data_IF_604981643235
#
_entry.id   IF_604981643235
#
_cell.length_a   1.000
_cell.length_b   1.000
_cell.length_c   1.000
_cell.angle_alpha   90.00
_cell.angle_beta   90.00
_cell.angle_gamma   90.00
#
_symmetry.space_group_name_H-M   'P 1'
#
loop_
_entity.id
_entity.type
_entity.pdbx_description
1 polymer ?
#
# COMPACT_ATOMS: atom_id res chain seq x y z
N UNK A 1 8.53 20.11 -16.54
CA UNK A 1 8.06 18.62 -16.24
C UNK A 1 6.67 18.21 -15.86
N UNK A 2 5.63 19.27 -16.54
CA UNK A 2 4.05 19.00 -17.01
C UNK A 2 3.87 18.54 -18.17
N UNK A 3 4.74 18.37 -19.08
CA UNK A 3 4.63 18.46 -20.40
C UNK A 3 4.01 16.92 -21.09
N UNK A 4 3.68 15.82 -20.19
CA UNK A 4 2.69 14.87 -20.55
C UNK A 4 1.50 14.45 -19.98
N UNK A 5 1.15 15.06 -19.48
CA UNK A 5 -0.50 15.00 -18.49
C UNK A 5 -1.59 15.39 -19.63
N UNK A 6 -2.19 14.53 -20.27
CA UNK A 6 -3.37 14.36 -20.69
C UNK A 6 -5.09 14.99 -20.04
N UNK A 7 -5.47 15.69 -20.37
CA UNK A 7 -6.82 16.03 -19.31
C UNK A 7 -7.77 16.33 -20.47
N UNK A 8 -9.03 15.52 -20.30
CA UNK A 8 -10.13 15.55 -21.00
C UNK A 8 -11.09 16.79 -20.18
N UNK A 9 -12.03 17.70 -20.88
CA UNK A 9 -12.42 18.91 -20.80
C UNK A 9 -13.59 18.80 -21.06
N UNK A 10 -14.63 18.39 -20.25
CA UNK A 10 -16.69 18.00 -20.92
C UNK A 10 -17.40 18.69 -20.59
N UNK A 11 -17.58 19.75 -21.39
CA UNK A 11 -18.84 20.55 -20.84
C UNK A 11 -19.55 21.09 -22.29
N UNK A 12 -20.78 21.24 -21.81
CA UNK A 12 -21.91 21.20 -22.44
C UNK A 12 -22.01 22.87 -24.11
N UNK A 13 -20.94 23.44 -22.62
CA UNK A 13 -20.76 24.74 -23.60
C UNK A 13 -19.25 25.04 -23.82
N UNK A 14 -18.95 25.10 -25.21
CA UNK A 14 -17.64 25.33 -26.09
C UNK A 14 -17.26 26.23 -25.37
N UNK A 15 -17.77 27.77 -24.97
CA UNK A 15 -16.64 28.62 -24.19
C UNK A 15 -16.17 28.30 -23.39
N UNK A 16 -17.02 27.34 -23.06
CA UNK A 16 -16.02 26.94 -21.09
C UNK A 16 -15.13 25.90 -21.62
N UNK A 17 -15.26 24.94 -22.49
CA UNK A 17 -14.03 24.08 -23.16
C UNK A 17 -12.42 24.74 -23.36
N UNK A 18 -13.17 25.86 -24.41
CA UNK A 18 -12.07 26.77 -24.71
C UNK A 18 -11.30 27.52 -23.74
N UNK A 19 -12.40 28.35 -22.87
CA UNK A 19 -11.47 29.27 -21.35
C UNK A 19 -10.39 28.30 -21.10
N UNK A 20 -10.96 27.00 -20.96
CA UNK A 20 -9.85 25.92 -20.08
C UNK A 20 -8.80 25.53 -20.99
N UNK A 21 -8.99 25.22 -22.18
CA UNK A 21 -7.98 24.62 -23.07
C UNK A 21 -6.99 26.01 -23.11
N UNK A 22 -7.36 27.19 -23.26
CA UNK A 22 -6.38 28.10 -23.09
C UNK A 22 -5.64 28.26 -21.76
N UNK A 23 -6.41 28.58 -20.58
CA UNK A 23 -5.58 28.28 -19.41
C UNK A 23 -4.71 27.61 -19.29
N UNK A 24 -4.93 25.37 -19.47
CA UNK A 24 -4.24 24.81 -19.37
C UNK A 24 -3.33 24.34 -20.07
N UNK A 25 -3.00 25.03 -21.64
CA UNK A 25 -2.27 25.08 -22.31
C UNK A 25 -1.13 25.84 -22.48
N UNK A 26 -1.56 26.71 -21.74
CA UNK A 26 -0.22 27.72 -21.15
C UNK A 26 0.74 27.13 -20.59
N UNK A 27 0.04 26.33 -19.71
CA UNK A 27 1.04 25.60 -18.90
C UNK A 27 1.83 24.20 -19.19
N UNK A 28 1.42 24.15 -20.06
CA UNK A 28 2.06 22.88 -21.27
C UNK A 28 1.13 21.70 -20.77
N UNK A 29 0.52 22.02 -20.18
CA UNK A 29 -0.60 20.05 -20.56
C UNK A 29 -1.15 19.62 -21.84
N UNK A 30 -1.48 18.95 -22.37
CA UNK A 30 -2.01 18.32 -23.34
C UNK A 30 -3.86 18.34 -23.53
N UNK A 31 -4.22 18.91 -23.73
CA UNK A 31 -6.06 18.96 -23.69
C UNK A 31 -6.92 19.15 -24.62
N UNK A 32 -7.64 17.90 -24.65
CA UNK A 32 -8.63 18.10 -25.46
C UNK A 32 -10.06 18.13 -25.01
N UNK A 33 -10.83 18.67 -25.43
CA UNK A 33 -12.25 19.08 -25.49
C UNK A 33 -13.73 18.28 -25.64
N UNK A 34 -14.83 17.99 -24.66
CA UNK A 34 -15.53 17.49 -25.52
C UNK A 34 -17.11 17.63 -25.05
N UNK A 35 -17.87 17.81 -25.89
CA UNK A 35 -19.07 18.54 -25.87
C UNK A 35 -20.78 17.90 -25.10
N UNK A 36 -20.35 16.96 -24.76
CA UNK A 36 -21.20 16.05 -23.52
C UNK A 36 -20.57 14.69 -23.35
N UNK A 37 -21.38 13.63 -22.62
CA UNK A 37 -20.40 12.86 -21.99
C UNK A 37 -20.67 11.66 -23.34
N UNK A 38 -21.82 11.61 -24.02
CA UNK A 38 -20.95 10.38 -25.52
C UNK A 38 -19.96 11.00 -25.88
N UNK A 39 -19.64 11.85 -26.06
CA UNK A 39 -18.55 12.42 -26.67
C UNK A 39 -17.21 11.70 -25.87
N UNK A 40 -17.37 12.36 -24.67
CA UNK A 40 -16.25 11.76 -23.92
C UNK A 40 -16.08 10.33 -23.73
N UNK A 41 -16.50 9.46 -23.61
CA UNK A 41 -16.71 7.82 -23.55
C UNK A 41 -15.87 7.78 -24.79
N UNK A 42 -16.60 8.24 -26.20
CA UNK A 42 -15.41 8.22 -27.76
C UNK A 42 -14.04 8.35 -27.60
N UNK A 43 -14.30 9.31 -27.07
CA UNK A 43 -12.54 9.87 -26.82
C UNK A 43 -11.56 9.39 -25.66
N UNK A 44 -12.15 8.63 -24.68
CA UNK A 44 -11.15 8.12 -23.91
C UNK A 44 -11.73 6.63 -24.18
N UNK A 45 -12.39 6.04 -25.90
CA UNK A 45 -12.06 4.57 -26.04
C UNK A 45 -11.08 4.53 -26.95
N UNK A 46 -10.78 5.61 -27.44
CA UNK A 46 -9.70 5.98 -28.40
C UNK A 46 -8.16 6.34 -28.02
N UNK A 47 -8.42 7.13 -26.96
CA UNK A 47 -7.13 7.80 -26.13
C UNK A 47 -7.09 7.48 -24.83
N UNK A 48 -5.69 7.88 -24.27
CA UNK A 48 -5.31 7.67 -22.88
C UNK A 48 -5.34 9.21 -22.04
N UNK A 49 -6.17 9.35 -20.92
CA UNK A 49 -5.58 10.84 -20.24
C UNK A 49 -6.12 10.13 -19.04
N UNK A 50 -5.15 11.20 -17.93
CA UNK A 50 -4.73 10.84 -16.69
C UNK A 50 -6.08 11.72 -15.76
N UNK A 51 -6.42 13.13 -16.47
CA UNK A 51 -7.59 13.85 -15.39
C UNK A 51 -8.90 13.93 -16.36
N UNK A 52 -9.83 13.72 -16.07
CA UNK A 52 -11.18 14.29 -16.69
C UNK A 52 -11.34 15.56 -15.70
N UNK A 53 -11.82 16.42 -16.47
CA UNK A 53 -12.84 17.75 -16.03
C UNK A 53 -14.19 17.01 -16.73
N UNK A 54 -15.11 17.79 -15.78
CA UNK A 54 -16.37 17.33 -16.31
C UNK A 54 -17.74 18.12 -15.77
N UNK A 55 -18.39 19.07 -16.64
CA UNK A 55 -20.12 19.83 -15.88
C UNK A 55 -20.91 18.64 -15.07
N UNK A 56 -21.59 18.76 -14.19
CA UNK A 56 -22.32 17.73 -13.58
C UNK A 56 -24.09 17.92 -14.30
N UNK A 57 -24.40 18.85 -15.08
CA UNK A 57 -24.93 18.70 -15.77
C UNK A 57 -24.67 19.23 -17.21
N UNK A 58 -24.72 17.99 -17.81
CA UNK A 58 -24.91 17.85 -19.89
C UNK A 58 -26.35 17.07 -20.48
N UNK A 59 -26.49 17.54 -21.25
CA UNK A 59 -27.60 17.03 -21.90
C UNK A 59 -27.32 15.44 -22.44
N UNK A 60 -28.16 14.30 -22.34
CA UNK A 60 -28.23 13.22 -22.68
C UNK A 60 -27.63 12.28 -21.76
N UNK A 61 -26.17 12.77 -21.37
CA UNK A 61 -25.34 11.80 -20.40
C UNK A 61 -24.94 12.59 -19.40
N UNK A 62 -25.40 12.70 -18.56
CA UNK A 62 -24.60 13.71 -17.14
C UNK A 62 -23.64 13.46 -16.41
N UNK A 63 -23.17 14.22 -15.77
CA UNK A 63 -21.64 14.13 -15.49
C UNK A 63 -21.57 13.16 -14.47
N UNK A 64 -22.70 12.37 -13.25
CA UNK A 64 -22.68 11.43 -12.40
C UNK A 64 -22.36 10.16 -13.48
N UNK A 65 -23.04 9.87 -14.76
CA UNK A 65 -22.84 8.93 -15.18
C UNK A 65 -21.98 8.07 -15.77
N UNK A 66 -21.23 9.74 -16.44
CA UNK A 66 -19.48 9.90 -17.22
C UNK A 66 -18.75 9.34 -15.95
N UNK A 67 -19.20 9.77 -14.40
CA UNK A 67 -17.90 9.53 -13.12
C UNK A 67 -18.28 8.15 -13.21
N UNK A 68 -19.79 7.72 -12.94
CA UNK A 68 -19.45 6.33 -12.76
C UNK A 68 -19.16 4.85 -13.84
N UNK A 69 -19.32 5.17 -15.31
CA UNK A 69 -18.57 4.78 -16.05
C UNK A 69 -17.00 4.86 -16.15
N UNK A 70 -16.59 6.24 -16.00
CA UNK A 70 -14.77 6.07 -15.61
C UNK A 70 -14.44 5.43 -14.72
N UNK A 71 -15.10 5.55 -13.40
CA UNK A 71 -14.75 4.36 -12.03
C UNK A 71 -14.49 3.08 -12.40
N UNK A 72 -15.81 2.41 -13.20
CA UNK A 72 -16.00 1.22 -13.63
C UNK A 72 -15.04 0.80 -14.60
N UNK A 73 -14.42 1.26 -16.01
CA UNK A 73 -13.90 1.00 -16.77
C UNK A 73 -12.15 1.34 -16.81
N UNK A 74 -11.74 2.44 -16.01
CA UNK A 74 -10.40 2.85 -16.00
C UNK A 74 -10.25 3.54 -14.43
N UNK A 75 -10.63 2.95 -13.31
CA UNK A 75 -10.38 3.65 -12.11
C UNK A 75 -8.74 4.87 -11.36
N UNK A 76 -8.13 5.00 -12.72
CA UNK A 76 -6.90 5.37 -12.39
C UNK A 76 -6.97 6.52 -12.63
N UNK A 77 -8.03 7.30 -13.54
CA UNK A 77 -8.26 8.08 -13.95
C UNK A 77 -8.68 8.96 -12.94
N UNK A 78 -7.78 10.43 -12.87
CA UNK A 78 -8.46 11.29 -12.00
C UNK A 78 -9.51 11.91 -12.42
N UNK A 79 -10.69 12.44 -11.27
CA UNK A 79 -11.49 13.17 -12.25
C UNK A 79 -12.12 14.30 -11.29
N UNK A 80 -12.30 15.70 -11.80
CA UNK A 80 -12.26 17.06 -11.29
C UNK A 80 -13.74 17.01 -12.11
N UNK A 81 -14.62 18.25 -11.26
CA UNK A 81 -15.96 18.21 -11.23
C UNK A 81 -15.74 20.10 -11.66
N UNK A 82 -16.44 20.28 -12.55
CA UNK A 82 -16.60 21.51 -13.23
C UNK A 82 -18.13 22.02 -12.55
N UNK A 83 -18.74 22.82 -12.10
CA UNK A 83 -20.05 22.90 -11.26
C UNK A 83 -20.66 24.53 -11.07
N UNK A 84 -21.19 25.38 -11.47
CA UNK A 84 -21.88 26.18 -11.69
C UNK A 84 -22.71 26.75 -10.19
N UNK A 85 -23.23 25.64 -9.34
CA UNK A 85 -23.59 25.65 -7.84
C UNK A 85 -24.02 24.11 -7.65
N UNK A 86 -22.76 23.64 -6.06
CA UNK A 86 -22.97 22.65 -5.87
C UNK A 86 -24.22 22.86 -5.04
N UNK A 87 -25.09 21.66 -5.27
CA UNK A 87 -26.44 20.99 -3.80
C UNK A 87 -25.56 20.37 -3.06
N UNK A 88 -26.35 20.55 -2.03
CA UNK A 88 -25.34 19.66 -1.33
C UNK A 88 -25.37 17.89 -1.17
N UNK A 89 -26.46 17.85 -1.57
CA UNK A 89 -27.01 16.63 -2.34
C UNK A 89 -26.00 15.85 -3.94
N UNK A 90 -25.33 16.88 -4.69
CA UNK A 90 -24.15 16.16 -5.79
C UNK A 90 -22.83 16.17 -5.24
N UNK A 91 -22.89 16.95 -4.45
CA UNK A 91 -21.31 17.33 -3.81
C UNK A 91 -20.93 15.88 -2.92
N UNK A 92 -22.23 15.83 -2.01
CA UNK A 92 -22.06 14.09 -1.12
C UNK A 92 -21.61 12.63 -2.24
N UNK A 93 -22.51 13.21 -3.15
CA UNK A 93 -22.61 11.88 -4.51
C UNK A 93 -21.07 12.05 -5.18
N UNK A 94 -20.31 12.82 -5.43
CA UNK A 94 -19.40 13.07 -5.63
C UNK A 94 -18.07 12.47 -5.02
N UNK A 95 -18.15 13.00 -3.59
CA UNK A 95 -17.29 12.89 -3.01
C UNK A 95 -17.40 11.20 -2.57
N UNK A 96 -18.39 10.74 -2.71
CA UNK A 96 -18.66 9.55 -2.83
C UNK A 96 -18.14 8.44 -3.90
N UNK A 97 -18.12 9.11 -4.69
CA UNK A 97 -17.53 7.91 -5.99
C UNK A 97 -15.92 8.38 -5.98
N UNK A 98 -15.10 9.11 -5.42
CA UNK A 98 -14.14 9.35 -5.23
C UNK A 98 -13.57 10.35 -6.40
N UNK A 99 -14.08 11.34 -6.70
CA UNK A 99 -13.34 13.02 -7.35
C UNK A 99 -11.95 13.21 -6.40
N UNK A 100 -10.95 13.90 -6.82
CA UNK A 100 -10.20 14.79 -6.83
C UNK A 100 -10.60 15.95 -5.81
N UNK A 101 -11.62 16.67 -6.98
CA UNK A 101 -11.68 18.22 -6.00
C UNK A 101 -12.81 18.44 -7.33
N UNK A 102 -13.47 19.77 -7.25
CA UNK A 102 -14.09 20.49 -7.76
C UNK A 102 -13.64 22.15 -8.49
N UNK A 103 -14.25 22.85 -9.39
CA UNK A 103 -13.82 23.71 -9.79
C UNK A 103 -15.42 24.77 -10.09
N UNK A 104 -15.07 25.84 -9.21
CA UNK A 104 -16.43 26.50 -9.78
C UNK A 104 -17.13 27.35 -10.34
N UNK A 105 -17.86 27.54 -11.70
CA UNK A 105 -18.47 28.18 -12.83
C UNK A 105 -18.79 29.51 -11.76
N UNK A 106 -18.59 30.53 -12.40
CA UNK A 106 -17.90 31.07 -13.44
C UNK A 106 -16.47 30.56 -12.87
N UNK A 107 -15.34 29.86 -13.46
CA UNK A 107 -13.95 30.17 -12.82
C UNK A 107 -12.94 30.99 -13.21
N UNK A 108 -11.72 31.16 -12.22
CA UNK A 108 -10.79 32.38 -12.74
C UNK A 108 -9.71 31.58 -13.37
N UNK A 109 -8.37 32.29 -14.24
CA UNK A 109 -7.63 31.16 -14.55
C UNK A 109 -6.54 30.39 -13.16
N UNK A 110 -6.23 30.99 -12.33
CA UNK A 110 -5.90 30.97 -11.22
C UNK A 110 -6.64 29.71 -10.17
N UNK A 111 -8.07 29.86 -10.28
CA UNK A 111 -8.56 28.44 -9.56
C UNK A 111 -8.95 27.50 -10.39
N UNK A 112 -8.68 27.25 -11.59
CA UNK A 112 -8.36 26.39 -12.49
C UNK A 112 -7.40 25.67 -12.41
N UNK A 113 -6.00 26.67 -12.55
CA UNK A 113 -4.70 26.20 -12.52
C UNK A 113 -4.38 25.35 -10.91
N UNK A 114 -4.97 26.48 -10.21
CA UNK A 114 -4.54 25.66 -8.08
C UNK A 114 -4.97 24.04 -8.49
N UNK A 115 -6.51 23.84 -8.91
CA UNK A 115 -7.05 22.54 -8.86
C UNK A 115 -6.33 21.67 -9.41
N UNK A 116 -6.17 21.93 -10.87
CA UNK A 116 -5.16 21.64 -12.07
C UNK A 116 -3.80 20.73 -11.56
N UNK A 117 -3.17 21.64 -11.11
CA UNK A 117 -1.48 21.60 -9.81
C UNK A 117 -2.15 20.18 -9.08
N UNK A 118 -3.66 20.19 -8.12
CA UNK A 118 -3.54 19.32 -7.40
C UNK A 118 -4.09 18.07 -7.82
N UNK A 119 -4.57 18.01 -9.00
CA UNK A 119 -5.26 16.99 -9.29
C UNK A 119 -3.88 16.47 -10.34
N UNK A 120 -3.04 17.58 -10.71
CA UNK A 120 -1.83 16.13 -11.07
C UNK A 120 -1.08 16.01 -10.00
N UNK A 121 -0.65 16.49 -9.30
CA UNK A 121 -0.09 16.11 -8.09
C UNK A 121 -1.10 14.50 -7.57
N UNK A 122 -2.16 14.74 -7.44
CA UNK A 122 -2.90 13.06 -7.42
C UNK A 122 -2.54 12.19 -8.72
N UNK A 123 -2.79 12.52 -9.39
CA UNK A 123 -2.16 11.74 -11.00
C UNK A 123 -1.29 11.62 -10.92
N UNK A 124 -0.05 12.40 -10.38
CA UNK A 124 1.26 11.66 -10.88
C UNK A 124 1.46 10.85 -9.46
N UNK A 125 0.66 10.60 -8.02
CA UNK A 125 0.71 10.16 -7.00
C UNK A 125 -0.19 8.51 -7.45
N UNK A 126 -1.08 8.80 -8.01
CA UNK A 126 -1.57 7.67 -8.57
C UNK A 126 -1.65 7.09 -9.77
N UNK A 127 -0.62 7.56 -10.75
CA UNK A 127 0.41 6.97 -11.98
C UNK A 127 0.36 5.68 -11.09
N UNK A 128 -0.35 4.76 -12.04
CA UNK A 128 -0.71 3.25 -11.29
C UNK A 128 0.49 2.72 -10.33
N UNK A 129 0.21 2.70 -9.57
CA UNK A 129 1.24 1.55 -8.28
C UNK A 129 1.07 0.34 -9.10
N UNK A 130 1.88 0.10 -10.52
CA UNK A 130 2.49 -0.92 -11.07
C UNK A 130 4.01 0.12 -11.20
N UNK A 131 4.19 1.23 -11.07
CA UNK A 131 5.47 1.39 -11.16
C UNK A 131 6.22 2.14 -10.14
N UNK A 132 5.74 2.97 -9.33
CA UNK A 132 6.33 3.14 -7.68
C UNK A 132 6.28 1.98 -6.74
N UNK A 133 6.54 0.86 -7.01
CA UNK A 133 6.89 -0.48 -6.29
C UNK A 133 8.17 -0.53 -7.06
N UNK A 134 8.46 -0.35 -7.88
CA UNK A 134 9.91 -1.11 -8.41
C UNK A 134 10.99 -0.41 -7.11
N UNK A 135 11.01 -0.55 -5.93
CA UNK A 135 12.16 -1.23 -5.35
C UNK A 135 13.56 -1.78 -6.47
N UNK A 136 13.64 -0.86 -7.42
CA UNK A 136 14.76 -1.65 -8.29
C UNK A 136 16.08 -2.03 -7.25
N UNK A 137 15.82 -3.21 -6.99
CA UNK A 137 16.75 -4.04 -6.22
C UNK A 137 18.09 -3.70 -7.29
N UNK A 138 19.50 -3.36 -5.95
CA UNK A 138 20.68 -3.15 -6.71
C UNK A 138 21.24 -4.49 -7.78
N UNK A 139 21.61 -3.74 -9.00
CA UNK A 139 21.67 -4.83 -10.21
C UNK A 139 22.41 -6.20 -9.55
N UNK A 140 23.22 -6.35 -8.62
CA UNK A 140 24.12 -7.32 -8.42
C UNK A 140 22.98 -8.10 -7.71
N UNK A 141 21.82 -7.88 -7.11
CA UNK A 141 20.58 -8.79 -6.30
C UNK A 141 20.16 -9.07 -7.31
N UNK A 142 19.53 -8.36 -8.56
CA UNK A 142 18.96 -8.78 -9.83
C UNK A 142 19.18 -10.19 -10.30
N UNK A 143 21.16 -9.58 -10.71
CA UNK A 143 21.76 -10.85 -11.48
C UNK A 143 22.27 -12.18 -10.82
N UNK A 144 21.99 -12.57 -9.11
CA UNK A 144 21.98 -13.48 -8.22
C UNK A 144 20.69 -14.02 -8.28
N UNK A 145 19.32 -13.31 -8.50
CA UNK A 145 18.03 -13.89 -8.82
C UNK A 145 18.18 -14.51 -10.09
N UNK A 146 18.63 -14.12 -11.04
CA UNK A 146 18.65 -14.56 -12.50
C UNK A 146 19.78 -15.47 -12.60
N UNK A 147 20.34 -16.05 -11.83
CA UNK A 147 21.23 -16.75 -11.50
C UNK A 147 20.56 -18.33 -11.09
N UNK A 148 19.93 -18.12 -9.90
CA UNK A 148 19.49 -19.04 -9.36
C UNK A 148 18.05 -19.47 -9.92
N UNK A 149 16.94 -18.53 -10.98
CA UNK A 149 16.35 -19.03 -11.54
C UNK A 149 16.74 -19.78 -12.71
N UNK A 150 18.05 -19.85 -13.44
CA UNK A 150 18.78 -20.62 -14.63
C UNK A 150 18.67 -21.82 -14.41
N UNK A 151 19.38 -21.74 -12.88
CA UNK A 151 19.49 -23.13 -12.04
C UNK A 151 18.82 -23.96 -12.15
N UNK A 152 17.24 -23.35 -11.40
CA UNK A 152 16.05 -24.66 -11.26
C UNK A 152 15.23 -24.56 -12.51
N UNK A 153 15.27 -23.85 -13.36
CA UNK A 153 14.08 -23.56 -14.87
C UNK A 153 13.99 -25.08 -15.09
N UNK A 154 15.05 -26.33 -14.99
CA UNK A 154 14.47 -27.32 -15.73
C UNK A 154 14.14 -28.15 -14.47
N UNK A 155 13.97 -28.55 -13.31
CA UNK A 155 13.57 -29.39 -12.54
C UNK A 155 12.00 -29.26 -12.36
N UNK A 156 11.11 -29.97 -12.05
CA UNK A 156 9.66 -30.03 -11.92
C UNK A 156 9.60 -29.39 -10.61
N UNK A 157 8.64 -28.87 -10.58
CA UNK A 157 8.49 -28.06 -9.03
C UNK A 157 9.21 -27.27 -8.45
N UNK A 158 10.18 -26.45 -9.42
CA UNK A 158 10.97 -25.05 -9.45
C UNK A 158 10.38 -24.26 -8.88
N UNK A 159 8.97 -23.52 -8.75
CA UNK A 159 8.64 -22.71 -7.94
C UNK A 159 9.20 -22.15 -6.71
N UNK A 160 8.83 -23.42 -5.94
CA UNK A 160 8.89 -23.31 -4.24
C UNK A 160 10.15 -22.86 -4.15
N UNK A 161 11.32 -23.55 -4.60
CA UNK A 161 12.98 -23.67 -4.13
C UNK A 161 13.21 -22.36 -4.62
N UNK A 162 12.93 -22.17 -5.66
CA UNK A 162 12.70 -20.24 -6.44
C UNK A 162 12.30 -19.19 -5.35
N UNK A 163 11.28 -19.36 -5.10
CA UNK A 163 10.89 -18.66 -4.39
C UNK A 163 11.31 -18.22 -3.15
N UNK A 164 11.88 -19.37 -2.20
CA UNK A 164 13.02 -19.68 -0.71
C UNK A 164 13.95 -18.98 -1.22
N UNK A 165 14.62 -19.11 -2.45
CA UNK A 165 16.11 -18.65 -2.44
C UNK A 165 15.99 -17.33 -2.87
N UNK A 166 14.52 -16.82 -3.20
CA UNK A 166 14.50 -15.35 -3.81
C UNK A 166 14.30 -14.50 -2.68
N UNK A 167 13.51 -14.87 -1.75
CA UNK A 167 13.11 -14.75 -0.23
C UNK A 167 14.53 -14.50 0.72
N UNK A 168 15.39 -15.25 0.52
CA UNK A 168 16.80 -15.35 1.12
C UNK A 168 17.63 -14.20 0.67
N UNK A 169 17.28 -14.09 -0.77
CA UNK A 169 18.20 -12.84 -1.07
C UNK A 169 18.17 -11.50 -0.61
N UNK A 170 16.49 -11.43 -1.27
CA UNK A 170 15.61 -10.20 -1.04
C UNK A 170 14.91 -9.98 0.11
N UNK A 171 14.44 -10.89 0.75
CA UNK A 171 14.12 -10.89 2.88
C UNK A 171 12.97 -11.47 2.14
N UNK A 172 12.33 -10.75 1.49
CA UNK A 172 10.99 -10.58 1.16
C UNK A 172 10.49 -10.90 -0.15
N UNK A 173 8.72 -11.10 -0.85
CA UNK A 173 8.67 -11.14 -2.43
C UNK A 173 7.44 -10.14 -2.66
N UNK A 174 8.45 -8.93 -3.15
CA UNK A 174 7.17 -8.28 -3.48
C UNK A 174 6.61 -8.63 -5.27
N UNK A 175 5.85 -7.76 -5.46
CA UNK A 175 5.47 -7.71 -6.86
C UNK A 175 6.11 -7.94 -7.74
N UNK A 176 7.49 -6.90 -7.88
CA UNK A 176 8.04 -6.97 -8.57
C UNK A 176 9.24 -8.21 -9.18
N UNK A 177 9.91 -9.34 -7.99
CA UNK A 177 10.51 -9.81 -7.76
C UNK A 177 9.34 -11.63 -8.17
N UNK A 178 8.26 -11.11 -7.62
CA UNK A 178 7.00 -12.64 -8.30
C UNK A 178 6.95 -11.91 -10.12
N UNK A 179 6.88 -11.21 -10.70
CA UNK A 179 6.87 -11.02 -12.32
C UNK A 179 8.09 -11.37 -12.79
N UNK A 180 9.60 -10.77 -12.26
CA UNK A 180 10.90 -11.90 -12.38
C UNK A 180 11.15 -13.00 -12.61
N UNK A 181 10.60 -13.67 -11.71
CA UNK A 181 10.79 -14.98 -11.33
C UNK A 181 9.39 -15.89 -12.54
N UNK A 182 8.04 -15.43 -12.65
CA UNK A 182 7.19 -15.89 -13.49
C UNK A 182 7.83 -15.34 -15.36
N UNK A 183 8.70 -15.07 -15.54
CA UNK A 183 9.09 -14.52 -16.71
C UNK A 183 10.35 -15.74 -16.88
N UNK A 184 11.02 -15.49 -16.14
CA UNK A 184 12.47 -16.79 -15.97
C UNK A 184 11.43 -17.91 -16.10
N UNK A 185 10.82 -18.16 -15.12
CA UNK A 185 10.55 -20.26 -15.42
C UNK A 185 9.37 -19.96 -16.53
N UNK A 186 8.60 -19.21 -17.15
CA UNK A 186 7.78 -18.97 -18.00
C UNK A 186 6.67 -19.75 -17.77
N UNK A 187 5.74 -18.53 -16.57
CA UNK A 187 4.09 -18.97 -16.01
C UNK A 187 3.83 -18.04 -15.62
N UNK A 188 2.68 -18.44 -15.47
CA UNK A 188 1.78 -17.06 -15.46
C UNK A 188 1.85 -15.89 -14.10
N UNK A 189 1.88 -15.14 -13.60
CA UNK A 189 2.33 -14.25 -12.81
C UNK A 189 1.24 -14.61 -11.99
N UNK A 190 0.10 -15.29 -11.88
CA UNK A 190 -0.84 -14.94 -11.45
C UNK A 190 -0.88 -17.02 -10.73
N UNK A 191 0.12 -17.52 -11.01
CA UNK A 191 0.12 -18.57 -10.13
C UNK A 191 1.49 -18.56 -9.38
N UNK A 192 2.62 -17.59 -9.68
CA UNK A 192 3.68 -16.96 -8.73
C UNK A 192 2.74 -16.67 -7.27
N UNK A 193 1.53 -15.18 -7.79
CA UNK A 193 1.11 -14.57 -6.62
C UNK A 193 0.38 -15.97 -5.71
N UNK A 194 -0.47 -16.97 -6.47
CA UNK A 194 -1.46 -17.53 -5.58
C UNK A 194 -0.49 -18.66 -4.58
N UNK A 195 1.08 -18.86 -5.15
CA UNK A 195 1.61 -19.65 -4.13
C UNK A 195 2.49 -19.00 -3.46
N UNK A 196 2.27 -17.22 -3.41
CA UNK A 196 2.97 -16.51 -2.49
C UNK A 196 2.10 -16.19 -1.66
N UNK A 197 1.05 -16.08 -1.82
CA UNK A 197 -0.20 -15.96 -0.86
C UNK A 197 -0.64 -16.82 -0.06
N UNK A 198 -0.55 -18.06 -0.86
CA UNK A 198 -1.03 -19.55 0.04
C UNK A 198 -0.11 -19.80 1.21
N UNK A 199 1.31 -19.85 1.07
CA UNK A 199 1.96 -19.91 1.80
C UNK A 199 2.22 -18.96 2.80
N UNK A 200 1.85 -19.67 4.49
CA UNK A 200 3.02 -18.84 5.27
C UNK A 200 3.90 -18.23 5.32
N UNK A 201 4.71 -19.10 5.06
CA UNK A 201 6.48 -18.63 4.86
C UNK A 201 6.89 -17.51 4.09
N UNK A 202 6.27 -17.51 2.94
CA UNK A 202 6.19 -16.46 2.01
C UNK A 202 5.90 -15.09 2.76
N UNK A 203 6.64 -14.12 2.39
CA UNK A 203 6.11 -12.71 3.02
C UNK A 203 6.18 -11.61 1.62
N UNK A 204 5.35 -10.43 1.62
CA UNK A 204 5.38 -9.84 0.53
C UNK A 204 5.59 -8.38 1.06
N UNK A 205 5.84 -8.44 2.12
CA UNK A 205 6.23 -6.95 2.87
C UNK A 205 7.66 -7.01 3.12
N UNK A 206 8.45 -5.78 3.61
CA UNK A 206 9.60 -5.58 4.28
C UNK A 206 9.45 -6.42 5.29
N UNK A 207 10.35 -7.44 5.64
CA UNK A 207 10.58 -7.98 6.97
C UNK A 207 11.61 -7.13 7.56
N UNK A 208 11.48 -6.62 9.17
CA UNK A 208 12.44 -6.32 9.48
C UNK A 208 13.79 -7.15 10.12
N UNK A 209 15.18 -6.49 10.31
CA UNK A 209 16.03 -7.78 10.58
C UNK A 209 15.77 -8.48 11.49
N UNK A 210 15.23 -8.93 12.67
CA UNK A 210 14.81 -9.56 14.08
C UNK A 210 13.22 -10.39 13.52
N UNK A 211 12.95 -11.06 13.44
CA UNK A 211 11.59 -11.36 13.62
C UNK A 211 11.04 -12.27 14.84
N UNK A 212 10.22 -11.15 15.65
CA UNK A 212 9.61 -12.05 16.53
C UNK A 212 8.55 -12.69 16.40
N UNK A 213 8.17 -14.20 16.30
CA UNK A 213 7.17 -15.18 16.27
C UNK A 213 6.71 -15.27 17.68
N UNK A 214 5.22 -14.71 17.83
CA UNK A 214 4.77 -14.81 19.34
C UNK A 214 3.34 -16.27 19.22
N UNK A 215 4.03 -17.01 20.09
CA UNK A 215 2.90 -18.29 20.00
C UNK A 215 1.76 -17.71 20.85
N UNK A 216 0.64 -17.92 20.00
CA UNK A 216 -0.86 -17.58 20.11
C UNK A 216 -1.69 -18.83 20.34
N UNK A 217 -0.92 -19.96 20.66
CA UNK A 217 -1.61 -21.30 20.91
C UNK A 217 -2.22 -21.37 22.80
N UNK A 218 -3.10 -22.11 22.63
CA UNK A 218 -3.81 -22.52 23.71
C UNK A 218 -2.91 -22.44 24.96
N UNK A 219 -2.24 -23.29 24.83
CA UNK A 219 -1.17 -23.12 25.95
C UNK A 219 -0.49 -21.82 26.46
N UNK A 220 -0.22 -21.37 25.26
CA UNK A 220 0.29 -19.80 25.73
C UNK A 220 -0.53 -18.76 26.18
N UNK A 221 -2.07 -19.10 25.43
CA UNK A 221 -3.08 -18.23 26.14
C UNK A 221 -3.54 -18.07 27.14
N UNK A 222 -3.62 -19.53 27.65
CA UNK A 222 -4.17 -20.06 29.25
C UNK A 222 -3.22 -19.28 30.21
N UNK A 223 -2.07 -19.21 29.62
CA UNK A 223 -0.69 -18.72 30.94
C UNK A 223 -0.59 -16.63 30.70
N UNK A 224 -1.85 -16.02 29.44
CA UNK A 224 -1.12 -14.76 29.68
C UNK A 224 -0.44 -13.85 28.51
N UNK A 225 0.39 -14.92 27.51
CA UNK A 225 0.76 -14.50 26.59
C UNK A 225 0.18 -12.85 26.03
N UNK A 226 -0.97 -12.99 26.04
CA UNK A 226 -1.57 -11.34 25.38
C UNK A 226 -0.78 -10.17 26.34
N UNK A 227 -0.63 -10.55 27.87
CA UNK A 227 -0.03 -9.30 28.66
C UNK A 227 1.40 -9.17 27.87
N UNK A 228 1.97 -9.93 27.64
CA UNK A 228 4.00 -10.15 27.23
C UNK A 228 3.29 -9.35 25.37
N UNK A 229 2.32 -9.90 24.39
CA UNK A 229 2.02 -9.07 23.57
C UNK A 229 2.13 -7.52 23.26
N UNK A 230 1.34 -7.17 24.03
CA UNK A 230 0.56 -5.83 24.62
C UNK A 230 1.86 -5.21 24.95
N UNK A 231 2.80 -5.57 25.47
CA UNK A 231 3.94 -4.95 26.46
C UNK A 231 4.53 -4.26 25.04
N UNK A 232 5.16 -5.98 24.36
CA UNK A 232 5.73 -5.81 22.75
C UNK A 232 4.88 -4.85 21.47
N UNK A 233 4.08 -4.86 21.63
CA UNK A 233 3.32 -3.78 20.70
C UNK A 233 3.36 -2.32 21.40
N UNK A 234 3.08 -1.89 22.57
CA UNK A 234 3.31 -0.54 23.39
C UNK A 234 4.53 -0.03 22.83
N UNK A 235 6.13 -0.80 23.01
CA UNK A 235 7.28 -0.68 22.94
C UNK A 235 7.38 -0.40 21.57
N UNK A 236 7.18 -1.43 20.40
CA UNK A 236 7.24 -1.03 19.03
C UNK A 236 6.68 -0.46 18.28
N UNK A 237 4.97 0.19 18.88
CA UNK A 237 4.07 0.38 18.06
C UNK A 237 3.88 0.38 17.13
N UNK A 238 3.82 -1.39 16.94
CA UNK A 238 3.16 -2.35 15.97
C UNK A 238 2.70 -2.65 16.12
N UNK A 239 1.32 -3.14 15.38
CA UNK A 239 0.69 -4.53 15.40
C UNK A 239 1.05 -5.99 14.83
N UNK A 240 0.36 -7.61 15.02
CA UNK A 240 0.87 -8.19 14.41
C UNK A 240 0.54 -8.15 12.76
N UNK A 241 1.77 -8.92 12.17
CA UNK A 241 1.92 -8.36 10.93
C UNK A 241 2.40 -7.05 10.37
N UNK A 242 2.88 -6.44 10.96
CA UNK A 242 3.69 -5.13 11.01
C UNK A 242 5.19 -5.36 11.14
N UNK A 243 6.05 -4.03 10.56
CA UNK A 243 7.33 -4.25 10.55
C UNK A 243 7.94 -2.56 11.10
N UNK A 244 8.27 -2.32 12.03
CA UNK A 244 8.54 -0.89 12.82
C UNK A 244 9.38 -0.17 11.27
N UNK A 245 9.27 1.08 11.62
CA UNK A 245 9.55 2.11 10.61
C UNK A 245 10.74 1.90 10.56
N UNK A 246 11.61 1.67 11.37
CA UNK A 246 13.33 1.63 11.28
C UNK A 246 13.85 0.04 10.76
N UNK A 247 12.81 -0.58 10.42
CA UNK A 247 13.21 -2.00 9.69
C UNK A 247 14.03 -2.81 10.97
N UNK A 248 13.66 -2.69 12.04
CA UNK A 248 14.32 -3.66 12.95
C UNK A 248 13.79 -4.71 13.41
N UNK A 249 12.37 -4.56 13.52
CA UNK A 249 11.38 -5.68 14.24
C UNK A 249 10.23 -6.14 13.71
N UNK A 250 9.90 -7.29 13.08
CA UNK A 250 8.72 -7.52 12.92
C UNK A 250 7.98 -8.36 13.69
N UNK A 251 6.58 -8.25 14.00
CA UNK A 251 5.73 -8.58 14.79
C UNK A 251 5.41 -10.36 14.13
N UNK A 252 4.96 -11.42 13.75
CA UNK A 252 4.55 -12.48 13.32
C UNK A 252 3.65 -13.25 14.08
N UNK A 253 2.33 -13.27 14.88
CA UNK A 253 1.58 -14.38 15.33
C UNK A 253 1.43 -15.68 14.52
N UNK A 254 2.09 -16.80 15.38
CA UNK A 254 1.72 -18.06 14.95
C UNK A 254 1.26 -19.06 16.24
N UNK A 255 0.48 -19.63 14.81
CA UNK A 255 -0.59 -20.69 16.21
C UNK A 255 0.14 -21.48 17.24
N UNK A 256 1.41 -22.25 16.79
CA UNK A 256 2.36 -23.09 18.03
C UNK A 256 3.72 -22.94 17.55
N UNK A 257 4.26 -23.11 18.18
CA UNK A 257 6.09 -23.30 18.19
C UNK A 257 6.70 -24.63 18.61
N UNK A 258 5.30 -25.33 18.86
CA UNK A 258 5.95 -26.90 19.86
C UNK A 258 6.67 -26.86 21.38
N UNK A 259 6.95 -25.63 21.59
CA UNK A 259 7.41 -25.63 22.97
C UNK A 259 6.26 -25.37 24.01
N UNK A 260 5.22 -25.90 24.54
CA UNK A 260 4.52 -26.20 24.98
C UNK A 260 4.95 -26.05 26.56
N UNK A 261 5.77 -26.71 26.97
CA UNK A 261 6.47 -27.35 28.00
C UNK A 261 6.85 -25.43 28.66
N UNK A 262 7.54 -24.96 27.92
CA UNK A 262 8.58 -23.51 28.04
C UNK A 262 7.20 -22.62 28.21
N UNK A 263 5.76 -22.78 28.40
CA UNK A 263 4.85 -21.67 27.73
C UNK A 263 5.12 -20.41 29.04
N UNK A 264 4.66 -19.27 28.80
CA UNK A 264 4.47 -18.67 27.45
C UNK A 264 5.94 -18.29 26.74
N UNK A 265 5.86 -19.13 25.20
CA UNK A 265 6.78 -18.47 24.56
C UNK A 265 7.22 -17.72 23.18
N UNK A 266 7.83 -16.99 22.85
CA UNK A 266 8.11 -15.96 21.45
C UNK A 266 9.71 -16.89 21.22
N UNK A 267 9.70 -16.86 19.90
CA UNK A 267 10.93 -16.63 19.01
C UNK A 267 11.41 -15.66 18.56
N UNK A 268 12.72 -15.08 18.34
CA UNK A 268 13.41 -14.32 17.65
C UNK A 268 13.92 -14.89 16.45
N UNK A 269 14.07 -14.52 15.06
CA UNK A 269 14.49 -15.17 14.16
C UNK A 269 14.64 -17.00 15.01
N UNK A 270 15.77 -17.36 14.94
CA UNK A 270 15.95 -18.98 15.30
C UNK A 270 16.32 -19.17 16.83
N UNK A 271 16.01 -18.18 17.73
CA UNK A 271 16.19 -18.75 18.96
C UNK A 271 14.84 -18.23 19.74
N UNK A 272 14.58 -19.83 20.55
CA UNK A 272 13.43 -20.11 21.75
C UNK A 272 13.94 -19.64 22.54
N UNK A 273 12.17 -18.93 23.60
CA UNK A 273 12.47 -18.25 24.72
C UNK A 273 11.47 -18.25 25.48
N UNK A 274 11.78 -19.02 26.51
CA UNK A 274 10.21 -19.86 27.69
C UNK A 274 10.24 -18.77 28.96
N UNK A 275 9.25 -19.37 29.36
CA UNK A 275 8.55 -18.63 30.27
C UNK A 275 8.86 -17.47 30.59
N UNK A 276 8.17 -16.40 29.29
CA UNK A 276 8.52 -15.64 29.31
C UNK A 276 7.59 -14.38 30.12
N UNK A 277 7.95 -13.22 30.47
CA UNK A 277 7.03 -12.59 31.10
C UNK A 277 7.47 -11.06 30.38
N UNK A 278 6.37 -10.52 30.83
CA UNK A 278 6.44 -9.05 29.98
C UNK A 278 7.44 -8.00 30.40
N UNK A 279 8.01 -8.15 31.33
CA UNK A 279 9.52 -6.95 31.92
C UNK A 279 10.62 -8.13 30.99
N UNK A 280 11.32 -9.70 31.26
CA UNK A 280 11.97 -10.67 30.15
C UNK A 280 11.76 -10.18 29.01
N UNK A 281 10.72 -10.26 28.34
CA UNK A 281 10.29 -9.78 26.72
C UNK A 281 11.10 -8.75 26.32
N UNK A 282 10.85 -7.43 27.22
CA UNK A 282 11.41 -6.18 26.82
C UNK A 282 13.02 -5.89 27.43
N UNK A 283 13.43 -6.67 27.98
CA UNK A 283 14.68 -7.30 27.80
C UNK A 283 15.93 -7.56 26.89
N UNK A 284 15.05 -9.12 26.44
CA UNK A 284 15.44 -9.90 25.48
C UNK A 284 14.95 -8.85 23.68
N UNK A 285 14.46 -7.89 23.99
CA UNK A 285 14.24 -7.00 22.62
C UNK A 285 15.21 -6.33 23.05
N UNK A 286 15.68 -5.39 23.70
CA UNK A 286 16.76 -4.35 24.29
C UNK A 286 18.38 -4.78 23.59
N UNK A 287 18.13 -6.43 24.26
CA UNK A 287 19.61 -7.15 23.75
C UNK A 287 19.72 -7.49 21.90
N UNK A 288 19.05 -7.43 21.14
CA UNK A 288 18.38 -7.25 19.79
C UNK A 288 18.57 -6.03 19.23
N UNK A 289 18.35 -4.84 19.62
CA UNK A 289 18.67 -3.48 19.42
C UNK A 289 17.89 -2.78 19.12
N UNK A 290 16.28 -3.28 19.91
CA UNK A 290 15.82 -2.10 20.34
C UNK A 290 15.49 -0.55 21.07
N UNK A 291 14.22 -0.26 21.43
CA UNK A 291 15.21 1.35 22.00
C UNK A 291 15.26 1.03 23.01
N UNK A 292 16.74 0.91 23.57
CA UNK A 292 17.87 0.82 24.42
C UNK A 292 16.85 1.75 25.40
N UNK A 293 16.18 0.91 26.64
CA UNK A 293 15.60 1.73 28.43
C UNK A 293 16.96 1.34 29.27
N UNK A 294 17.22 3.28 29.48
CA UNK A 294 18.36 3.57 30.32
C UNK A 294 17.86 2.96 31.86
N UNK A 295 18.47 1.60 31.85
CA UNK A 295 17.95 1.18 33.36
C UNK A 295 17.93 1.90 34.62
N UNK A 296 16.95 2.06 35.33
CA UNK A 296 16.34 2.13 36.74
C UNK A 296 15.23 1.56 36.79
N UNK A 297 14.89 0.44 37.74
CA UNK A 297 13.29 0.37 38.50
C UNK A 297 13.29 1.68 39.58
N UNK A 298 12.63 2.68 39.28
CA UNK A 298 11.70 3.70 40.42
C UNK A 298 11.08 2.83 41.40
N UNK A 299 11.91 2.86 42.72
CA UNK A 299 11.13 2.48 43.63
C UNK A 299 9.71 2.09 43.73
N UNK A 300 8.85 3.08 43.51
CA UNK A 300 7.51 2.85 43.15
C UNK A 300 6.94 2.16 42.71
N UNK A 301 7.39 1.25 41.86
CA UNK A 301 6.71 -0.29 41.50
C UNK A 301 6.96 -1.29 42.94
N UNK A 302 7.69 -1.18 43.58
CA UNK A 302 8.15 -1.89 44.38
C UNK A 302 6.94 -2.31 45.28
N UNK A 303 6.09 -1.09 45.42
CA UNK A 303 4.93 -1.07 46.52
C UNK A 303 4.10 -1.55 46.47
N UNK A 304 3.57 -1.67 44.94
CA UNK A 304 2.36 -1.89 44.14
C UNK A 304 2.05 -3.30 44.31
N UNK A 305 2.89 -4.23 44.20
CA UNK A 305 2.60 -5.84 44.10
C UNK A 305 2.97 -6.53 45.55
N UNK A 306 3.03 -6.00 46.53
CA UNK A 306 3.14 -6.65 48.02
C UNK A 306 1.69 -6.12 48.40
N UNK A 307 0.55 -5.20 47.62
CA UNK A 307 -0.75 -5.47 48.56
C UNK A 307 -1.84 -6.13 47.61
N UNK A 308 -1.90 -7.02 46.76
CA UNK A 308 -2.60 -8.02 46.03
C UNK A 308 -2.32 -9.45 46.62
N UNK A 309 -1.42 -9.79 47.61
CA UNK A 309 -1.48 -11.19 48.19
C UNK A 309 -1.15 -11.07 49.56
N UNK A 310 -2.79 -10.29 50.48
CA UNK A 310 -3.19 -10.47 51.79
C UNK A 310 -4.68 -10.55 51.70
#
# INVERSE_FOLDING_TARGET
MAEETRILVVDDELVVIKSAERVLKSEGFQIEGALGGREAILKMEQGNYDLVFTDLKMPEVDGITLIRWIKKSRPNIGIVIITGYPSQETMKEAIELGIIDYVPKPFTPSVLLDVTKRAVQWAEGRKPAEEKGAEEFPPSMAAELDRVIREYRHRPGCLIPVLQRAQEIVGYLPPVVQKRIARGLNMPEAEVHSVVSFYSFFTMKPRGDHNVRVCLGTACYVRGIEGVLDKIKGKLKIDIGETTEDKKFSIEGVRCLGACGLAPVIMIDQETYGAMTPAKALSIISEYGGPAFSAAPSEEDIETVAKQEG
#
